data_IF_056257465105
#
_entry.id   IF_056257465105
#
_cell.length_a   1.000
_cell.length_b   1.000
_cell.length_c   1.000
_cell.angle_alpha   90.00
_cell.angle_beta   90.00
_cell.angle_gamma   90.00
#
_symmetry.space_group_name_H-M   'P 1'
#
loop_
_entity.id
_entity.type
_entity.pdbx_description
1 polymer ?
#
# COMPACT_ATOMS: atom_id res chain seq x y z
N UNK A 1 -5.68 -12.66 -0.36
CA UNK A 1 -6.58 -11.11 -0.95
C UNK A 1 -5.54 -9.86 -0.74
N UNK A 2 -5.33 -9.17 -1.42
CA UNK A 2 -5.07 -7.80 -1.22
C UNK A 2 -5.76 -6.86 -0.92
N UNK A 3 -4.79 -5.71 -0.34
CA UNK A 3 -6.01 -4.79 0.30
C UNK A 3 -4.49 -3.13 0.13
N UNK A 4 -5.01 -1.97 -0.29
CA UNK A 4 -4.52 -1.27 -0.33
C UNK A 4 -5.18 -0.36 0.50
N UNK A 5 -4.60 0.33 1.41
CA UNK A 5 -4.76 1.54 2.38
C UNK A 5 -4.31 2.52 2.16
N UNK A 6 -4.96 3.58 1.39
CA UNK A 6 -3.92 4.85 1.21
C UNK A 6 -4.81 6.29 1.51
N UNK A 7 -4.00 7.13 2.27
CA UNK A 7 -4.42 8.78 2.49
C UNK A 7 -4.29 8.89 0.85
N UNK A 8 -5.18 9.63 0.26
CA UNK A 8 -5.84 10.37 -0.71
C UNK A 8 -6.78 10.65 -1.27
N UNK A 9 -7.00 11.88 -1.71
CA UNK A 9 -8.22 12.73 -1.93
C UNK A 9 -8.55 12.35 -3.46
N UNK A 10 -8.02 11.94 -4.07
CA UNK A 10 -8.30 11.55 -5.38
C UNK A 10 -7.17 10.86 -6.21
N UNK A 11 -6.99 9.87 -6.97
CA UNK A 11 -6.34 9.33 -8.12
C UNK A 11 -6.31 9.99 -9.51
N UNK A 12 -6.89 11.29 -9.59
CA UNK A 12 -7.81 11.88 -11.05
C UNK A 12 -6.97 11.78 -12.06
N UNK A 13 -5.21 11.78 -12.16
CA UNK A 13 -4.12 11.78 -13.19
C UNK A 13 -3.83 10.07 -13.19
N UNK A 14 -4.41 9.35 -12.35
CA UNK A 14 -4.17 7.31 -13.06
C UNK A 14 -5.04 6.61 -12.70
N UNK A 15 -6.57 7.62 -12.68
CA UNK A 15 -7.89 6.45 -12.03
C UNK A 15 -7.62 5.78 -13.46
N UNK A 16 -7.83 5.94 -14.82
CA UNK A 16 -7.99 4.98 -15.75
C UNK A 16 -7.15 4.12 -15.36
N UNK A 17 -5.77 4.17 -15.43
CA UNK A 17 -4.84 2.86 -15.25
C UNK A 17 -4.86 2.00 -14.17
N UNK A 18 -5.53 2.83 -12.61
CA UNK A 18 -5.86 2.22 -11.51
C UNK A 18 -7.26 0.81 -11.68
N UNK A 19 -8.54 1.72 -12.63
CA UNK A 19 -9.48 0.73 -12.71
C UNK A 19 -8.89 -0.47 -13.47
N UNK A 20 -8.08 -0.26 -14.87
CA UNK A 20 -7.85 -1.36 -15.15
C UNK A 20 -7.07 -2.22 -14.48
N UNK A 21 -6.26 -2.10 -13.90
CA UNK A 21 -5.45 -3.23 -12.98
C UNK A 21 -7.03 -3.93 -11.76
N UNK A 22 -7.69 -2.85 -11.35
CA UNK A 22 -8.49 -3.16 -10.37
C UNK A 22 -9.05 -4.12 -11.17
N UNK A 23 -9.62 -4.09 -12.74
CA UNK A 23 -10.88 -4.92 -13.08
C UNK A 23 -10.18 -6.32 -13.55
N UNK A 24 -8.36 -6.52 -13.92
CA UNK A 24 -7.76 -7.79 -13.83
C UNK A 24 -7.76 -8.21 -12.27
N UNK A 25 -7.37 -7.88 -11.25
CA UNK A 25 -7.21 -8.48 -10.21
C UNK A 25 -8.62 -8.69 -9.78
N UNK A 26 -9.98 -7.91 -10.21
CA UNK A 26 -11.21 -8.45 -9.55
C UNK A 26 -11.46 -8.45 -8.48
N UNK A 27 -12.19 -9.47 -7.48
CA UNK A 27 -12.16 -9.78 -5.91
C UNK A 27 -10.65 -9.85 -5.32
N UNK A 28 -9.28 -9.92 -5.86
CA UNK A 28 -8.27 -10.54 -5.05
C UNK A 28 -7.56 -9.07 -5.21
N UNK A 29 -8.39 -7.54 -5.13
CA UNK A 29 -7.64 -6.62 -4.70
C UNK A 29 -8.68 -6.16 -4.20
N UNK A 30 -8.52 -5.22 -2.94
CA UNK A 30 -9.25 -4.18 -2.35
C UNK A 30 -9.01 -2.96 -2.13
N UNK A 31 -8.99 -2.02 -2.34
CA UNK A 31 -8.46 -0.18 -2.38
C UNK A 31 -9.60 0.46 -1.28
N UNK A 32 -8.60 1.23 -0.41
CA UNK A 32 -9.44 1.48 0.29
C UNK A 32 -8.59 3.15 1.07
N UNK A 33 -9.48 4.33 0.26
CA UNK A 33 -9.01 5.64 0.31
C UNK A 33 -9.44 6.43 1.36
N UNK A 34 -8.04 6.64 2.61
CA UNK A 34 -8.91 7.63 3.83
C UNK A 34 -8.55 9.28 3.35
N UNK A 35 -9.70 10.11 3.74
CA UNK A 35 -9.13 11.56 3.33
C UNK A 35 -8.17 12.11 4.08
N UNK A 36 -7.51 12.77 3.22
CA UNK A 36 -6.55 13.33 3.90
C UNK A 36 -6.73 14.68 5.17
N UNK A 37 -6.18 14.89 6.09
CA UNK A 37 -5.89 16.07 6.91
C UNK A 37 -5.44 17.27 5.82
N UNK A 38 -5.87 17.95 6.73
CA UNK A 38 -5.43 19.50 6.06
C UNK A 38 -5.10 20.73 7.20
N UNK A 39 -4.23 20.66 7.27
CA UNK A 39 -3.42 21.76 8.49
C UNK A 39 -1.96 22.02 7.91
N UNK A 40 -1.75 23.96 8.54
CA UNK A 40 -0.70 23.93 7.65
C UNK A 40 0.56 23.46 8.88
N UNK A 41 0.22 22.88 9.97
CA UNK A 41 1.43 22.00 11.04
C UNK A 41 1.12 20.91 10.35
N UNK A 42 2.56 19.97 9.51
CA UNK A 42 2.42 18.71 9.27
C UNK A 42 2.47 17.92 10.03
N UNK A 43 3.52 18.30 11.56
CA UNK A 43 3.16 17.23 12.40
C UNK A 43 2.20 16.46 13.24
N UNK A 44 0.94 17.54 12.81
CA UNK A 44 -0.49 17.80 13.81
C UNK A 44 -0.91 16.61 12.36
N UNK A 45 -0.51 17.31 11.15
CA UNK A 45 -1.15 16.26 10.14
C UNK A 45 -0.84 14.49 9.75
N UNK A 46 0.94 14.48 10.34
CA UNK A 46 1.06 13.23 10.52
C UNK A 46 0.49 12.57 11.61
N UNK A 47 0.83 13.20 12.75
CA UNK A 47 -0.35 12.38 14.07
C UNK A 47 -1.93 12.34 13.36
N UNK A 48 -2.72 13.03 13.32
CA UNK A 48 -3.93 12.62 12.87
C UNK A 48 -4.43 11.49 11.74
N UNK A 49 -3.76 11.73 10.37
CA UNK A 49 -3.60 10.20 9.86
C UNK A 49 -2.63 9.40 9.62
N UNK A 50 -1.95 9.02 10.92
CA UNK A 50 -1.78 7.93 11.14
C UNK A 50 -2.53 7.26 12.27
N UNK A 51 -3.06 8.15 12.88
CA UNK A 51 -4.38 7.76 13.73
C UNK A 51 -5.44 7.15 12.98
N UNK A 52 -5.73 7.43 11.71
CA UNK A 52 -6.53 6.95 10.97
C UNK A 52 -6.76 5.72 10.72
N UNK A 53 -5.31 5.68 9.92
CA UNK A 53 -4.46 4.59 9.83
C UNK A 53 -4.85 3.72 10.37
N UNK A 54 -4.26 3.42 11.45
CA UNK A 54 -4.39 2.85 13.02
C UNK A 54 -5.92 2.15 12.86
N UNK A 55 -7.09 3.29 13.47
CA UNK A 55 -8.41 2.34 13.58
C UNK A 55 -8.23 1.58 12.60
N UNK A 56 -8.65 2.18 11.09
CA UNK A 56 -9.29 1.60 9.68
C UNK A 56 -8.05 -0.16 9.84
N UNK A 57 -6.72 0.33 10.41
CA UNK A 57 -6.11 -1.31 10.11
C UNK A 57 -6.32 -2.16 11.65
N UNK A 58 -7.10 -1.57 12.31
CA UNK A 58 -7.27 -2.76 13.69
C UNK A 58 -9.05 -2.56 13.27
N UNK A 59 -10.05 -1.57 13.09
CA UNK A 59 -11.21 -2.60 12.91
C UNK A 59 -11.22 -3.50 11.52
N UNK A 60 -10.33 -3.49 10.42
CA UNK A 60 -10.69 -3.92 9.35
C UNK A 60 -10.14 -5.02 9.00
N UNK A 61 -8.17 -4.77 9.37
CA UNK A 61 -7.44 -5.37 8.81
C UNK A 61 -6.74 -6.51 10.04
N UNK A 62 -7.31 -6.74 11.19
CA UNK A 62 -6.41 -7.00 12.54
C UNK A 62 -5.65 -8.43 11.97
N UNK A 63 -6.31 -9.12 11.15
CA UNK A 63 -5.37 -10.40 11.30
C UNK A 63 -4.31 -10.48 9.78
N UNK A 64 -4.37 -9.60 9.21
CA UNK A 64 -3.87 -9.45 7.72
C UNK A 64 -2.57 -8.79 8.01
N UNK A 65 -1.20 -9.69 7.06
CA UNK A 65 0.39 -9.02 6.99
C UNK A 65 0.13 -7.76 6.50
N UNK A 66 0.66 -6.81 7.69
CA UNK A 66 0.91 -5.46 7.30
C UNK A 66 1.83 -4.84 6.76
N UNK A 67 2.15 -4.33 5.50
CA UNK A 67 3.42 -3.99 4.67
C UNK A 67 3.07 -2.56 4.80
N UNK A 68 4.08 -1.30 5.33
CA UNK A 68 4.17 -0.39 5.13
C UNK A 68 5.16 0.41 3.88
N UNK A 69 4.47 0.79 3.05
CA UNK A 69 5.70 1.41 1.88
C UNK A 69 6.09 2.68 2.29
N UNK A 70 7.40 2.82 2.13
CA UNK A 70 8.08 3.89 2.59
C UNK A 70 9.41 4.06 1.42
N UNK A 71 9.65 5.18 1.75
CA UNK A 71 11.30 5.34 0.88
C UNK A 71 12.30 4.77 1.02
N UNK A 72 12.91 4.40 1.61
CA UNK A 72 14.25 4.48 2.86
C UNK A 72 13.66 2.58 3.14
N UNK A 73 13.66 1.53 2.65
CA UNK A 73 14.02 0.34 3.39
C UNK A 73 14.38 -1.06 2.55
N UNK A 74 14.08 -2.35 2.65
CA UNK A 74 14.42 -2.89 1.72
C UNK A 74 13.60 -3.21 0.99
N UNK A 75 14.42 -3.56 -0.50
CA UNK A 75 13.56 -3.32 -1.89
C UNK A 75 13.51 -5.00 -2.18
N UNK A 76 12.59 -5.30 -2.30
CA UNK A 76 11.58 -6.41 -3.27
C UNK A 76 11.74 -6.53 -4.60
N UNK A 77 12.17 -7.46 -5.67
CA UNK A 77 11.40 -7.67 -6.90
C UNK A 77 10.86 -8.47 -7.01
N UNK A 78 9.97 -8.55 -8.03
CA UNK A 78 9.08 -9.14 -8.15
C UNK A 78 8.96 -10.69 -7.39
N UNK A 79 9.71 -11.44 -7.52
CA UNK A 79 10.02 -12.28 -7.58
C UNK A 79 9.87 -12.84 -5.84
N UNK A 80 10.68 -11.58 -5.49
CA UNK A 80 10.69 -12.06 -3.76
C UNK A 80 9.60 -11.04 -3.27
N UNK A 81 8.65 -10.23 -4.26
CA UNK A 81 7.22 -10.02 -3.43
C UNK A 81 6.86 -10.89 -3.39
N UNK A 82 7.02 -11.67 -4.52
CA UNK A 82 5.62 -13.03 -4.69
C UNK A 82 6.12 -13.75 -3.47
N UNK A 83 6.95 -13.81 -2.80
CA UNK A 83 7.67 -14.88 -2.37
C UNK A 83 7.49 -14.65 -0.91
N UNK A 84 6.87 -13.73 -0.55
CA UNK A 84 6.98 -12.70 1.21
C UNK A 84 5.51 -12.74 0.94
N UNK A 85 4.58 -12.39 -0.17
CA UNK A 85 3.10 -12.66 -0.29
C UNK A 85 2.66 -13.92 0.13
N UNK A 86 3.32 -14.52 0.87
CA UNK A 86 2.07 -16.12 0.75
C UNK A 86 0.82 -16.00 1.24
N UNK A 87 -0.17 -16.76 1.18
CA UNK A 87 -1.26 -17.55 1.03
C UNK A 87 -2.25 -16.53 2.19
N UNK A 88 -1.97 -15.64 2.89
CA UNK A 88 -2.64 -14.63 3.99
C UNK A 88 -2.85 -13.53 3.49
N UNK A 89 -4.29 -12.89 3.67
CA UNK A 89 -4.51 -11.35 3.47
C UNK A 89 -3.32 -10.81 3.58
N UNK A 90 -3.03 -9.60 2.63
CA UNK A 90 -2.32 -8.72 3.52
C UNK A 90 -2.66 -7.28 2.62
N UNK A 91 -2.31 -6.38 3.37
CA UNK A 91 -3.03 -4.90 3.58
C UNK A 91 -1.48 -4.17 3.43
N UNK A 92 -1.23 -3.54 2.31
CA UNK A 92 -0.21 -2.59 2.06
C UNK A 92 -0.91 -1.13 2.32
N UNK A 93 -0.15 -0.25 2.85
CA UNK A 93 -0.32 1.30 3.72
C UNK A 93 0.62 2.03 2.51
N UNK A 94 0.15 3.56 2.40
CA UNK A 94 0.38 4.32 1.76
C UNK A 94 0.48 5.66 2.15
N UNK A 95 0.98 6.14 2.93
CA UNK A 95 0.96 7.67 3.36
C UNK A 95 0.69 8.71 2.67
N UNK A 96 0.07 9.65 3.34
CA UNK A 96 0.58 10.93 2.16
C UNK A 96 1.48 11.51 2.18
N UNK A 97 1.85 12.64 1.48
CA UNK A 97 3.73 13.61 0.90
C UNK A 97 4.33 13.65 2.29
N UNK A 98 3.77 13.94 3.60
CA UNK A 98 4.85 13.79 4.46
C UNK A 98 4.79 12.43 5.04
N UNK A 99 4.35 11.75 4.80
CA UNK A 99 4.59 10.22 5.69
C UNK A 99 3.76 9.89 6.54
N UNK A 100 4.26 8.83 7.03
CA UNK A 100 3.60 8.21 8.62
C UNK A 100 4.31 8.63 9.70
N UNK A 101 3.78 8.79 10.90
CA UNK A 101 4.58 8.06 12.29
C UNK A 101 5.04 6.80 11.98
N UNK A 102 6.18 6.33 12.01
CA UNK A 102 6.48 5.48 12.05
C UNK A 102 6.71 4.36 13.19
N UNK A 103 6.91 5.16 14.06
CA UNK A 103 7.15 4.34 15.55
C UNK A 103 5.52 4.45 15.78
N UNK A 104 4.58 5.18 16.00
CA UNK A 104 3.39 4.54 16.46
C UNK A 104 3.00 3.58 15.73
N UNK A 105 3.35 3.73 14.19
CA UNK A 105 2.69 2.37 13.72
C UNK A 105 3.35 1.06 13.94
N UNK A 106 4.53 0.91 14.34
CA UNK A 106 4.91 0.07 14.66
C UNK A 106 5.05 -0.58 16.15
N UNK A 107 4.42 0.68 17.05
CA UNK A 107 3.78 0.29 18.54
C UNK A 107 2.38 -0.76 18.38
N UNK A 108 1.61 0.38 17.54
CA UNK A 108 0.52 -0.14 17.00
C UNK A 108 0.44 -2.04 16.71
N UNK A 109 1.29 -2.05 15.45
CA UNK A 109 1.70 -3.53 14.99
C UNK A 109 3.06 -3.96 15.00
N UNK A 110 3.56 -4.69 16.20
CA UNK A 110 4.89 -5.25 16.49
C UNK A 110 5.89 -5.68 14.63
N UNK A 111 4.35 -6.73 14.37
CA UNK A 111 5.02 -7.40 13.37
C UNK A 111 4.56 -6.34 11.75
N UNK A 112 4.44 -5.23 11.85
CA UNK A 112 4.69 -4.35 10.61
C UNK A 112 6.13 -4.50 9.91
N UNK A 113 5.36 -5.21 8.77
CA UNK A 113 6.81 -5.01 7.46
C UNK A 113 6.82 -3.99 6.51
N UNK A 114 8.10 -3.49 6.54
CA UNK A 114 8.19 -2.15 5.20
C UNK A 114 9.08 -2.94 4.74
N UNK A 115 8.26 -1.90 3.09
CA UNK A 115 8.70 -2.03 1.70
C UNK A 115 9.08 -0.68 1.05
N UNK A 116 10.26 -1.01 0.36
CA UNK A 116 10.43 0.24 -0.95
C UNK A 116 10.63 -0.37 -1.81
N UNK A 117 9.72 0.35 -2.83
CA UNK A 117 9.75 0.32 -4.24
C UNK A 117 11.48 0.96 -4.52
N UNK A 118 11.03 2.12 -4.51
CA UNK A 118 13.17 3.21 -5.01
C UNK A 118 13.02 3.89 -3.85
N UNK A 119 14.78 3.98 -4.05
CA UNK A 119 14.86 5.72 -3.10
C UNK A 119 14.54 6.97 -3.70
N UNK A 120 13.53 6.88 -4.84
CA UNK A 120 12.89 7.92 -5.18
C UNK A 120 11.79 8.36 -4.60
N UNK A 121 11.19 9.59 -4.63
CA UNK A 121 9.97 10.01 -4.04
C UNK A 121 9.14 9.83 -5.13
N UNK A 122 8.05 8.68 -5.05
CA UNK A 122 7.08 8.67 -5.98
C UNK A 122 5.93 9.44 -5.60
N UNK A 123 4.83 10.20 -6.15
CA UNK A 123 3.82 11.12 -5.68
C UNK A 123 2.63 9.62 -5.17
N UNK A 124 1.92 10.01 -4.88
CA UNK A 124 0.83 8.55 -4.01
C UNK A 124 0.11 7.68 -5.30
N UNK A 125 -0.29 8.62 -6.17
CA UNK A 125 -1.35 7.34 -7.40
C UNK A 125 -0.30 7.21 -8.19
N UNK A 126 1.04 7.65 -7.96
CA UNK A 126 2.00 6.65 -9.25
C UNK A 126 2.49 5.66 -8.13
N UNK A 127 2.82 5.71 -6.83
CA UNK A 127 2.91 4.75 -6.00
C UNK A 127 1.95 3.39 -5.89
N UNK A 128 0.71 3.92 -5.75
CA UNK A 128 -0.34 2.78 -5.83
C UNK A 128 -0.81 2.20 -7.21
N UNK A 129 -0.46 2.58 -8.16
CA UNK A 129 -0.40 2.69 -9.64
C UNK A 129 0.50 1.31 -9.45
N UNK A 130 1.41 2.17 -9.30
CA UNK A 130 3.13 0.79 -9.06
C UNK A 130 2.84 -0.21 -8.65
N UNK A 131 2.37 -0.24 -7.20
CA UNK A 131 1.69 -1.47 -6.47
C UNK A 131 0.86 -2.31 -7.31
N UNK A 132 -0.10 -1.68 -7.48
CA UNK A 132 -1.46 -2.02 -8.11
C UNK A 132 -0.91 -3.75 -9.63
N UNK A 133 0.31 -2.69 -10.36
CA UNK A 133 0.47 -3.48 -11.60
C UNK A 133 1.57 -4.65 -10.59
N UNK A 134 2.39 -4.78 -9.64
CA UNK A 134 3.34 -5.35 -9.32
C UNK A 134 2.16 -6.94 -9.04
N UNK A 135 1.16 -6.41 -7.59
CA UNK A 135 0.22 -7.65 -7.62
C UNK A 135 -0.47 -8.18 -8.45
N UNK A 136 -0.81 -7.33 -9.61
CA UNK A 136 -1.29 -8.25 -10.72
C UNK A 136 0.06 -9.07 -11.40
N UNK A 137 1.00 -9.13 -11.34
CA UNK A 137 2.50 -9.89 -11.73
C UNK A 137 2.48 -11.19 -10.74
N UNK A 138 1.92 -10.42 -9.67
CA UNK A 138 2.43 -11.69 -8.41
C UNK A 138 1.34 -12.63 -8.24
N UNK A 139 -0.33 -12.37 -8.78
CA UNK A 139 -1.10 -13.19 -8.92
C UNK A 139 -1.19 -13.76 -10.39
N UNK A 140 -0.13 -13.32 -11.51
CA UNK A 140 -0.32 -13.83 -13.27
C UNK A 140 0.90 -14.78 -12.59
N UNK A 141 1.77 -14.84 -11.78
CA UNK A 141 3.26 -15.78 -11.43
C UNK A 141 2.45 -17.11 -11.06
N UNK A 142 1.63 -17.07 -10.01
CA UNK A 142 1.06 -18.20 -8.81
C UNK A 142 0.11 -18.78 -9.50
N UNK A 143 -0.33 -18.13 -10.91
CA UNK A 143 -1.27 -19.09 -11.84
C UNK A 143 -0.82 -19.87 -12.64
N UNK A 144 0.75 -19.42 -12.75
CA UNK A 144 1.18 -20.37 -13.91
C UNK A 144 1.25 -19.60 -14.93
N UNK A 145 0.92 -18.25 -15.33
CA UNK A 145 0.38 -17.80 -16.45
C UNK A 145 1.94 -17.05 -16.26
N UNK A 146 2.69 -17.09 -17.98
CA UNK A 146 3.86 -16.32 -18.57
C UNK A 146 3.67 -14.82 -18.75
N UNK A 147 3.89 -14.28 -17.48
CA UNK A 147 3.91 -12.17 -18.10
C UNK A 147 4.83 -12.20 -18.79
N UNK A 148 4.34 -11.38 -20.08
CA UNK A 148 5.59 -11.16 -20.71
C UNK A 148 5.84 -9.95 -20.54
N UNK A 149 7.45 -9.64 -20.51
CA UNK A 149 7.43 -8.29 -20.15
C UNK A 149 7.41 -7.47 -21.63
#
# INVERSE_FOLDING_TARGET
>A
MFSIVCIADSDKHFSSAIEEYCKRLGKDLKIENLKPFKDDNHSLVIQKETKSLIEVLFKKYSSAQKILMIKEWEKWDTLQLAQNLQAQDTVFIIGWPYGVDEEQMRIAFPQLKKLSFWAITLPHGLAKLTLIEQLYRVTTLRSGKKYHY
#
